data_IF_027892050757
#
_entry.id   IF_027892050757
#
_cell.length_a   1.000
_cell.length_b   1.000
_cell.length_c   1.000
_cell.angle_alpha   90.00
_cell.angle_beta   90.00
_cell.angle_gamma   90.00
#
_symmetry.space_group_name_H-M   'P 1'
#
loop_
_entity.id
_entity.type
_entity.pdbx_description
1 polymer ?
#
# COMPACT_ATOMS: atom_id res chain seq x y z
N UNK A 1 1.22 19.22 -20.00
CA UNK A 1 1.27 17.97 -19.51
C UNK A 1 0.57 17.63 -17.73
N UNK A 2 -0.45 16.83 -17.76
CA UNK A 2 -0.52 16.28 -16.49
C UNK A 2 0.03 14.72 -16.44
N UNK A 3 0.36 14.73 -14.96
CA UNK A 3 0.15 12.87 -15.24
C UNK A 3 -1.12 12.71 -14.53
N UNK A 4 -1.27 11.36 -15.11
CA UNK A 4 -2.77 10.35 -15.15
C UNK A 4 -2.33 9.12 -14.31
N UNK A 5 -3.17 8.40 -13.97
CA UNK A 5 -3.48 7.12 -13.24
C UNK A 5 -3.82 6.34 -14.46
N UNK A 6 -3.32 5.59 -15.27
CA UNK A 6 -3.66 5.01 -16.28
C UNK A 6 -3.92 3.32 -16.51
N UNK A 7 -3.46 2.10 -15.26
CA UNK A 7 -4.02 1.35 -15.02
C UNK A 7 -3.10 1.14 -13.86
N UNK A 8 -4.23 -0.55 -13.16
CA UNK A 8 -3.58 -1.29 -12.20
C UNK A 8 -3.85 -2.57 -12.29
N UNK A 9 -3.04 -3.14 -11.79
CA UNK A 9 -2.72 -4.99 -11.84
C UNK A 9 -2.53 -5.09 -9.79
N UNK A 10 -3.39 -6.14 -9.39
CA UNK A 10 -2.73 -6.85 -8.59
C UNK A 10 -2.46 -8.09 -8.62
N UNK A 11 -1.33 -8.80 -7.48
CA UNK A 11 -1.32 -10.14 -7.36
C UNK A 11 -1.22 -10.39 -5.88
N UNK A 12 -2.00 -11.68 -5.80
CA UNK A 12 -2.21 -12.13 -4.44
C UNK A 12 -1.57 -13.72 -4.13
N UNK A 13 -1.00 -14.16 -3.27
CA UNK A 13 -0.68 -15.68 -3.63
C UNK A 13 -1.72 -16.42 -3.09
N UNK A 14 -1.04 -17.71 -2.75
CA UNK A 14 -2.34 -19.09 -3.14
C UNK A 14 -2.68 -19.43 -1.71
N UNK A 15 -1.56 -19.77 -0.51
CA UNK A 15 -2.16 -20.01 0.26
C UNK A 15 -2.95 -19.02 1.33
N UNK A 16 -4.23 -19.44 1.38
CA UNK A 16 -4.90 -18.65 2.64
C UNK A 16 -4.98 -19.05 3.98
N UNK A 17 -4.57 -17.95 4.76
CA UNK A 17 -4.74 -17.94 6.42
C UNK A 17 -6.08 -17.70 6.58
N UNK A 18 -6.33 -18.06 7.08
CA UNK A 18 -7.80 -18.02 7.79
C UNK A 18 -7.99 -17.96 9.15
N UNK A 19 -9.08 -16.93 10.01
CA UNK A 19 -8.79 -17.57 11.58
C UNK A 19 -8.38 -18.76 11.89
N UNK A 20 -9.43 -19.87 11.63
CA UNK A 20 -8.36 -21.11 12.39
C UNK A 20 -6.88 -21.47 12.26
N UNK A 21 -6.34 -20.90 11.28
CA UNK A 21 -4.67 -21.20 11.48
C UNK A 21 -4.19 -20.26 12.48
N UNK A 22 -4.88 -19.03 12.98
CA UNK A 22 -3.87 -18.61 13.84
C UNK A 22 -4.51 -19.12 15.68
N UNK A 23 -5.97 -19.75 15.38
CA UNK A 23 -6.62 -20.36 16.65
C UNK A 23 -5.54 -21.38 17.09
N UNK A 24 -4.74 -22.33 16.29
CA UNK A 24 -3.87 -23.18 16.38
C UNK A 24 -2.84 -22.59 16.28
N UNK A 25 -1.66 -21.71 16.79
CA UNK A 25 -0.47 -21.07 17.01
C UNK A 25 -0.29 -19.91 18.23
N UNK A 26 -1.66 -19.32 18.43
CA UNK A 26 -1.53 -18.39 19.84
C UNK A 26 -3.24 -18.22 19.80
N UNK A 27 -3.33 -17.85 21.34
CA UNK A 27 -4.40 -17.71 22.26
C UNK A 27 -5.41 -17.03 22.08
N UNK A 28 -6.03 -17.12 21.13
CA UNK A 28 -6.85 -16.21 20.46
C UNK A 28 -8.33 -16.98 19.55
N UNK A 29 -9.32 -16.84 19.19
CA UNK A 29 -10.58 -16.91 17.86
C UNK A 29 -10.94 -16.18 17.16
N UNK A 30 -11.87 -16.58 15.95
CA UNK A 30 -12.28 -16.09 15.16
C UNK A 30 -13.40 -14.78 15.44
N UNK A 31 -14.05 -14.75 16.24
CA UNK A 31 -14.73 -14.09 17.09
C UNK A 31 -13.85 -12.46 17.74
N UNK A 32 -12.95 -13.10 18.23
CA UNK A 32 -11.90 -12.21 18.40
C UNK A 32 -10.72 -11.34 17.41
N UNK A 33 -10.49 -11.91 16.62
CA UNK A 33 -9.92 -11.44 15.39
C UNK A 33 -11.32 -10.34 14.84
N UNK A 34 -12.28 -10.96 14.29
CA UNK A 34 -12.96 -10.36 12.99
C UNK A 34 -13.35 -8.83 14.13
N UNK A 35 -13.81 -9.00 15.26
CA UNK A 35 -14.47 -8.11 16.27
C UNK A 35 -13.43 -6.93 16.56
N UNK A 36 -12.54 -7.20 16.50
CA UNK A 36 -11.25 -6.04 16.36
C UNK A 36 -10.78 -5.73 15.35
N UNK A 37 -10.37 -6.33 14.45
CA UNK A 37 -10.13 -6.06 13.18
C UNK A 37 -10.50 -5.98 11.50
N UNK A 38 -11.93 -6.53 11.67
CA UNK A 38 -12.69 -6.84 10.74
C UNK A 38 -12.45 -8.15 9.64
N UNK A 39 -11.20 -8.89 10.09
CA UNK A 39 -10.28 -9.74 8.58
C UNK A 39 -10.83 -11.33 9.37
N UNK A 40 -11.26 -11.89 7.69
CA UNK A 40 -11.46 -13.07 7.73
C UNK A 40 -9.82 -14.39 7.74
N UNK A 41 -9.81 -13.47 6.14
CA UNK A 41 -8.69 -13.96 5.91
C UNK A 41 -7.15 -13.21 5.42
N UNK A 42 -6.27 -13.78 5.26
CA UNK A 42 -4.98 -12.91 4.47
C UNK A 42 -4.47 -14.61 3.47
N UNK A 43 -3.58 -13.55 2.85
CA UNK A 43 -2.52 -14.44 2.12
C UNK A 43 -0.92 -14.80 2.48
N UNK A 44 -0.24 -15.69 1.89
CA UNK A 44 1.12 -16.13 2.42
C UNK A 44 1.60 -16.56 1.28
N UNK A 45 2.56 -15.68 0.81
CA UNK A 45 3.50 -16.24 -0.24
C UNK A 45 4.33 -17.46 -0.09
N UNK A 46 4.50 -18.39 -0.68
CA UNK A 46 5.49 -19.58 -0.50
C UNK A 46 7.00 -19.35 0.21
N UNK A 47 7.35 -20.07 0.15
CA UNK A 47 9.05 -20.15 1.03
C UNK A 47 9.84 -19.65 -0.60
N UNK A 48 9.74 -19.64 -1.25
CA UNK A 48 10.44 -19.56 -2.48
C UNK A 48 9.88 -18.30 -3.41
N UNK A 49 9.08 -17.70 -2.58
CA UNK A 49 8.07 -16.30 -3.55
C UNK A 49 8.50 -15.41 -3.11
N UNK A 50 9.60 -14.40 -3.32
CA UNK A 50 9.80 -13.33 -2.47
C UNK A 50 8.59 -12.10 -3.20
N UNK A 51 9.47 -10.78 -2.43
CA UNK A 51 8.81 -9.57 -2.69
C UNK A 51 8.71 -9.21 -4.12
N UNK A 52 9.66 -9.19 -4.52
CA UNK A 52 10.03 -8.87 -6.07
C UNK A 52 9.21 -9.54 -7.00
N UNK A 53 8.75 -11.07 -6.58
CA UNK A 53 8.00 -11.87 -7.38
C UNK A 53 6.42 -11.63 -7.73
N UNK A 54 6.16 -11.20 -6.24
CA UNK A 54 4.93 -10.64 -6.18
C UNK A 54 4.56 -9.23 -6.86
N UNK A 55 5.88 -8.52 -6.53
CA UNK A 55 5.64 -7.16 -7.32
C UNK A 55 5.76 -7.09 -9.02
N UNK A 56 6.60 -8.49 -9.18
CA UNK A 56 6.42 -8.85 -10.79
C UNK A 56 5.19 -8.82 -11.08
N UNK A 57 4.09 -9.91 -10.99
CA UNK A 57 2.96 -10.44 -11.06
C UNK A 57 1.86 -9.30 -11.40
N UNK A 58 2.16 -8.31 -10.11
CA UNK A 58 1.24 -7.17 -10.25
C UNK A 58 1.38 -6.05 -11.10
N UNK A 59 3.14 -5.84 -11.72
CA UNK A 59 3.31 -5.47 -12.35
C UNK A 59 2.77 -5.86 -14.26
N UNK A 60 3.10 -7.30 -14.46
CA UNK A 60 2.88 -7.81 -15.87
C UNK A 60 1.02 -7.30 -16.31
N UNK A 61 0.22 -7.98 -15.14
CA UNK A 61 -0.89 -7.19 -15.04
C UNK A 61 -1.40 -5.73 -15.45
N UNK A 62 -0.35 -4.47 -14.73
CA UNK A 62 -0.92 -3.51 -14.80
C UNK A 62 -0.25 -2.65 -16.46
N UNK A 63 0.68 -3.50 -16.76
CA UNK A 63 1.59 -3.20 -18.06
C UNK A 63 0.75 -3.45 -19.05
N UNK A 64 -0.38 -5.01 -18.89
CA UNK A 64 -0.90 -5.60 -20.25
C UNK A 64 -1.96 -4.68 -20.33
N UNK A 65 -2.69 -4.36 -18.76
CA UNK A 65 -4.09 -2.96 -18.96
C UNK A 65 -3.95 -1.97 -19.64
N UNK A 66 -2.51 -1.41 -18.93
CA UNK A 66 -2.24 -0.10 -19.73
C UNK A 66 -1.91 -0.06 -21.15
N UNK A 67 -1.90 -1.29 -21.76
CA UNK A 67 -2.16 -1.16 -23.24
C UNK A 67 -0.69 -0.76 -24.07
N UNK A 68 0.59 -0.51 -22.99
CA UNK A 68 1.96 -0.05 -23.73
C UNK A 68 2.65 -0.95 -23.79
N UNK A 69 3.70 -0.51 -24.94
CA UNK A 69 5.04 -0.98 -24.63
C UNK A 69 6.34 -1.34 -23.32
N UNK A 70 6.19 -2.16 -22.87
CA UNK A 70 7.01 -2.02 -21.73
C UNK A 70 8.34 -1.14 -21.71
N UNK A 71 8.72 -1.36 -22.58
CA UNK A 71 10.23 -0.27 -23.62
C UNK A 71 9.81 1.45 -22.95
N UNK A 72 7.96 1.41 -22.94
CA UNK A 72 8.48 2.96 -23.06
C UNK A 72 8.22 3.69 -20.96
N UNK A 73 8.36 2.58 -20.28
CA UNK A 73 8.37 2.59 -18.63
C UNK A 73 9.71 2.89 -18.64
N UNK A 74 9.91 4.45 -18.18
CA UNK A 74 10.90 5.14 -18.13
C UNK A 74 11.67 5.14 -16.46
N UNK A 75 10.83 4.22 -15.80
CA UNK A 75 11.24 4.39 -14.20
C UNK A 75 10.38 3.41 -13.25
N UNK A 76 10.54 2.75 -12.57
CA UNK A 76 10.09 2.03 -11.45
C UNK A 76 10.37 2.16 -10.15
N UNK A 77 9.19 2.33 -9.68
CA UNK A 77 9.69 2.60 -7.83
C UNK A 77 8.60 1.75 -7.32
N UNK A 78 9.42 1.29 -6.24
CA UNK A 78 8.44 -0.26 -5.98
C UNK A 78 8.33 0.36 -4.17
N UNK A 79 7.23 0.58 -3.36
CA UNK A 79 7.27 0.78 -2.05
C UNK A 79 7.53 -0.56 -1.05
N UNK A 80 8.10 -1.09 -0.58
CA UNK A 80 8.17 -2.14 0.60
C UNK A 80 8.48 -2.18 1.50
N UNK A 81 8.27 -2.62 2.77
CA UNK A 81 9.19 -2.60 4.01
C UNK A 81 9.27 -4.02 4.63
N UNK A 82 9.43 -5.04 3.72
CA UNK A 82 9.37 -6.41 3.16
C UNK A 82 10.51 -6.61 2.20
N UNK A 83 11.47 -6.14 2.14
CA UNK A 83 12.61 -6.04 0.73
C UNK A 83 12.68 -7.59 0.43
N UNK A 84 13.03 -8.31 -0.56
CA UNK A 84 14.36 -9.11 -0.85
C UNK A 84 15.51 -9.12 -0.03
N UNK A 85 15.97 -8.05 -0.16
CA UNK A 85 17.45 -7.92 0.45
C UNK A 85 17.34 -6.55 1.69
N UNK A 86 17.71 -6.94 2.66
CA UNK A 86 18.18 -5.79 3.80
C UNK A 86 19.58 -4.94 2.87
N UNK A 87 19.24 -3.60 2.78
CA UNK A 87 20.07 -2.55 1.78
C UNK A 87 19.93 -2.53 0.58
N UNK A 88 20.71 -3.44 0.43
CA UNK A 88 20.86 -3.34 -1.33
C UNK A 88 20.87 -4.98 -1.77
N UNK A 89 20.80 -4.86 -3.32
CA UNK A 89 19.91 -4.50 -3.92
C UNK A 89 18.77 -3.93 -3.60
N UNK A 90 17.97 -2.86 -4.08
CA UNK A 90 16.82 -2.74 -4.31
C UNK A 90 16.29 -3.63 -4.87
N UNK A 91 14.48 -4.07 -4.15
CA UNK A 91 13.68 -4.93 -4.70
C UNK A 91 12.68 -4.11 -6.29
N UNK A 92 13.07 -3.26 -6.70
CA UNK A 92 12.32 -2.64 -7.93
C UNK A 92 13.59 -2.77 -8.60
N UNK A 93 15.42 -2.98 -8.48
CA UNK A 93 16.43 -3.51 -9.53
C UNK A 93 15.83 -5.00 -9.58
N UNK A 94 15.76 -5.79 -8.76
CA UNK A 94 14.88 -7.14 -9.43
C UNK A 94 13.47 -7.48 -10.04
N UNK A 95 12.57 -6.38 -9.83
CA UNK A 95 11.67 -6.56 -10.52
C UNK A 95 12.19 -5.76 -12.16
N UNK A 96 12.53 -4.86 -12.21
CA UNK A 96 13.10 -4.14 -13.36
C UNK A 96 14.23 -5.62 -14.28
N UNK A 97 15.03 -6.37 -13.86
CA UNK A 97 15.51 -7.44 -14.28
C UNK A 97 14.27 -8.36 -14.82
N UNK A 98 13.59 -8.99 -13.78
CA UNK A 98 12.69 -9.84 -13.95
C UNK A 98 11.20 -9.31 -15.05
N UNK A 99 11.30 -8.23 -15.39
CA UNK A 99 10.40 -7.46 -16.66
C UNK A 99 11.19 -7.66 -17.59
N UNK A 100 12.46 -7.74 -17.64
CA UNK A 100 13.31 -7.49 -18.86
C UNK A 100 13.67 -6.10 -19.21
N UNK A 101 12.99 -4.95 -18.31
CA UNK A 101 13.65 -3.50 -18.65
C UNK A 101 15.15 -3.07 -17.97
N UNK A 102 15.54 -2.69 -18.98
CA UNK A 102 16.94 -1.97 -18.94
C UNK A 102 17.08 -0.70 -19.17
N UNK A 103 18.58 -0.11 -18.25
CA UNK A 103 18.73 1.15 -18.44
C UNK A 103 17.72 2.44 -18.46
N UNK A 104 16.72 1.96 -16.80
CA UNK A 104 15.82 2.87 -16.17
C UNK A 104 16.28 2.96 -15.34
N UNK A 105 16.26 4.10 -14.38
CA UNK A 105 15.95 4.16 -12.68
C UNK A 105 15.32 3.35 -11.89
N UNK A 106 15.76 2.42 -11.21
CA UNK A 106 14.57 1.77 -9.92
C UNK A 106 15.25 1.18 -9.11
N UNK A 107 14.64 1.51 -7.82
CA UNK A 107 14.44 2.40 -6.74
C UNK A 107 13.23 2.04 -5.95
N UNK A 108 13.54 1.67 -4.56
CA UNK A 108 13.22 1.08 -3.33
C UNK A 108 12.87 2.67 -2.76
N UNK A 109 11.50 2.69 -2.09
CA UNK A 109 11.03 4.05 -1.24
C UNK A 109 10.50 3.08 0.09
N UNK A 110 10.85 3.68 1.61
CA UNK A 110 10.50 2.96 2.71
C UNK A 110 9.80 4.13 2.90
N UNK A 111 8.25 4.05 3.42
CA UNK A 111 6.90 4.89 3.77
C UNK A 111 6.42 4.21 4.50
N UNK A 112 6.58 2.84 5.07
CA UNK A 112 5.67 1.95 5.53
C UNK A 112 4.22 1.92 4.51
N UNK A 113 3.33 2.03 5.20
CA UNK A 113 1.35 1.89 4.50
C UNK A 113 1.47 2.67 3.72
N UNK A 114 1.85 4.12 3.81
CA UNK A 114 2.00 5.21 2.86
C UNK A 114 2.51 5.20 1.52
N UNK A 115 3.51 4.25 1.57
CA UNK A 115 4.72 4.25 0.91
C UNK A 115 3.49 3.85 -1.15
N UNK A 116 2.60 3.75 -1.18
CA UNK A 116 1.79 3.46 -2.15
C UNK A 116 1.42 5.09 -2.97
N UNK A 117 1.11 6.11 -1.62
CA UNK A 117 1.16 7.76 -1.79
C UNK A 117 1.99 8.35 -2.42
N UNK A 118 3.46 7.86 -1.42
CA UNK A 118 4.45 8.57 -1.67
C UNK A 118 5.02 8.22 -3.26
N UNK A 119 4.77 7.07 -3.34
CA UNK A 119 5.41 6.62 -4.87
C UNK A 119 4.25 6.99 -5.65
N UNK A 120 3.32 7.31 -5.84
CA UNK A 120 2.13 8.29 -7.00
C UNK A 120 2.64 9.85 -6.90
N UNK A 121 3.03 10.30 -5.63
CA UNK A 121 4.03 11.75 -5.66
C UNK A 121 5.03 11.89 -6.49
N UNK A 122 6.36 10.87 -5.94
CA UNK A 122 7.40 10.75 -7.02
C UNK A 122 6.77 10.56 -8.51
N UNK A 123 6.42 9.59 -8.52
CA UNK A 123 6.54 9.48 -9.97
C UNK A 123 4.83 10.84 -11.03
N UNK A 124 3.83 11.47 -10.17
CA UNK A 124 3.26 12.47 -10.68
C UNK A 124 4.23 13.37 -11.39
N UNK A 125 5.08 13.66 -10.41
CA UNK A 125 6.80 14.74 -10.31
C UNK A 125 7.54 14.80 -11.96
N UNK A 126 7.76 13.02 -11.53
CA UNK A 126 8.75 12.68 -12.58
C UNK A 126 7.56 12.23 -14.05
N UNK A 127 6.57 12.08 -14.32
CA UNK A 127 5.49 12.63 -15.69
C UNK A 127 5.39 14.04 -15.74
N UNK A 128 5.36 14.90 -15.38
CA UNK A 128 4.97 16.24 -15.42
C UNK A 128 6.01 16.94 -15.71
N UNK A 129 7.19 16.94 -15.04
CA UNK A 129 8.96 16.98 -15.67
C UNK A 129 9.21 17.02 -16.91
N UNK A 130 8.23 15.85 -17.48
CA UNK A 130 8.39 14.90 -19.03
C UNK A 130 9.95 14.08 -18.75
N UNK A 131 10.17 14.10 -17.54
CA UNK A 131 11.39 12.77 -17.00
C UNK A 131 11.13 11.34 -17.55
N UNK A 132 9.91 11.07 -17.35
CA UNK A 132 9.45 9.84 -17.68
C UNK A 132 8.12 9.96 -18.68
N UNK A 133 7.58 9.11 -19.56
CA UNK A 133 6.77 9.01 -20.46
C UNK A 133 5.40 7.70 -19.23
N UNK A 134 6.20 6.91 -19.20
CA UNK A 134 5.61 6.45 -17.99
C UNK A 134 6.24 5.83 -16.86
N UNK A 135 5.68 5.90 -15.70
CA UNK A 135 6.17 5.47 -14.60
C UNK A 135 5.19 3.92 -13.82
N UNK A 136 6.53 3.08 -13.18
CA UNK A 136 5.65 1.58 -13.24
C UNK A 136 5.73 2.46 -11.34
N UNK A 137 4.53 2.54 -10.81
CA UNK A 137 4.99 2.45 -8.78
C UNK A 137 4.04 0.80 -8.84
N UNK A 138 5.21 0.52 -7.55
CA UNK A 138 4.58 -0.88 -6.98
C UNK A 138 4.66 -0.86 -5.50
N UNK A 139 3.41 -1.18 -4.85
CA UNK A 139 3.60 -1.19 -3.40
C UNK A 139 3.84 -3.02 -3.54
N UNK A 140 4.35 -3.34 -2.95
CA UNK A 140 4.71 -4.70 -2.97
C UNK A 140 4.86 -5.39 -1.14
N UNK A 141 4.59 -6.46 -0.56
CA UNK A 141 5.14 -6.84 0.34
C UNK A 141 4.92 -8.47 0.83
N UNK A 142 6.01 -9.07 1.56
CA UNK A 142 6.00 -10.25 1.94
C UNK A 142 5.91 -10.45 3.65
N UNK A 143 4.77 -9.75 4.27
CA UNK A 143 4.74 -9.19 5.92
C UNK A 143 5.24 -10.22 6.64
N UNK A 144 4.55 -11.70 6.49
CA UNK A 144 4.96 -12.65 6.81
C UNK A 144 6.19 -13.45 6.97
N UNK A 145 7.18 -12.53 6.64
CA UNK A 145 9.25 -12.60 6.85
C UNK A 145 9.17 -12.18 8.11
N UNK A 146 8.83 -10.99 8.49
CA UNK A 146 8.90 -10.01 9.18
C UNK A 146 7.58 -9.94 10.75
N UNK A 147 7.21 -10.84 10.45
CA UNK A 147 5.89 -10.56 11.64
C UNK A 147 6.41 -11.80 12.67
N UNK A 148 6.30 -11.69 13.91
CA UNK A 148 6.47 -12.63 15.45
C UNK A 148 4.87 -13.42 15.33
N UNK A 149 5.13 -14.74 14.72
CA UNK A 149 3.98 -15.89 15.00
C UNK A 149 4.06 -16.06 16.62
N UNK A 150 4.54 -15.63 17.56
CA UNK A 150 4.35 -15.77 18.87
C UNK A 150 3.25 -14.59 19.36
N UNK A 151 3.47 -12.99 18.93
CA UNK A 151 3.05 -11.96 19.12
C UNK A 151 1.67 -12.09 18.67
N UNK A 152 0.10 -12.34 19.43
CA UNK A 152 -1.22 -12.19 18.92
C UNK A 152 -1.33 -10.62 18.80
N UNK A 153 -0.64 -10.09 19.22
CA UNK A 153 -1.26 -8.45 18.79
C UNK A 153 -0.64 -8.19 16.92
N UNK A 154 0.11 -8.60 16.73
CA UNK A 154 0.16 -8.21 15.92
C UNK A 154 0.34 -9.19 14.49
N UNK A 155 0.46 -10.28 14.37
CA UNK A 155 0.52 -12.06 13.97
C UNK A 155 -0.57 -12.12 13.29
N UNK A 156 -2.17 -11.40 13.79
CA UNK A 156 -3.39 -12.09 13.46
C UNK A 156 -3.65 -10.68 12.48
N UNK A 157 -2.86 -9.85 12.00
CA UNK A 157 -3.14 -8.58 11.11
C UNK A 157 -2.60 -8.93 9.75
N UNK A 158 -1.38 -9.52 9.34
CA UNK A 158 -0.71 -9.27 8.17
C UNK A 158 -1.08 -10.05 7.10
N UNK A 159 -0.75 -9.84 6.10
CA UNK A 159 -0.51 -10.30 4.80
C UNK A 159 -0.10 -10.35 4.13
N UNK A 160 0.47 -11.12 2.79
CA UNK A 160 1.08 -10.58 1.60
C UNK A 160 0.94 -10.61 0.51
N UNK A 161 0.76 -10.00 -0.50
CA UNK A 161 0.89 -9.13 -1.50
C UNK A 161 1.39 -7.99 -2.13
N UNK A 162 0.70 -7.75 -3.61
CA UNK A 162 1.09 -6.79 -4.63
C UNK A 162 -0.16 -6.04 -5.09
N UNK A 163 0.33 -4.75 -5.14
CA UNK A 163 0.04 -4.20 -6.33
C UNK A 163 0.46 -3.05 -6.92
N UNK A 164 0.39 -2.95 -8.51
CA UNK A 164 1.21 -2.07 -9.29
C UNK A 164 0.13 -1.16 -10.04
N UNK A 165 0.46 -0.44 -10.06
CA UNK A 165 0.20 0.96 -11.73
C UNK A 165 0.75 1.89 -12.12
N UNK A 166 0.48 2.14 -13.37
CA UNK A 166 1.16 3.02 -14.40
C UNK A 166 0.47 4.37 -14.27
N UNK A 167 1.33 5.46 -14.15
CA UNK A 167 1.26 6.52 -14.03
C UNK A 167 1.51 7.27 -15.23
N UNK A 168 0.70 8.08 -16.38
CA UNK A 168 1.47 8.04 -17.99
C UNK A 168 0.93 9.58 -17.47
N UNK A 169 1.19 9.63 -18.80
CA UNK A 169 0.99 11.40 -19.48
C UNK A 169 -0.66 11.40 -19.98
N UNK A 170 -1.16 12.26 -19.72
CA UNK A 170 -2.21 13.08 -20.86
C UNK A 170 -1.96 15.04 -20.69
N UNK A 171 -2.69 14.89 -21.60
CA UNK A 171 -2.64 16.55 -22.30
C UNK A 171 -4.91 16.44 -21.66
N UNK A 172 -5.70 15.44 -21.37
CA UNK A 172 -6.72 15.63 -20.79
C UNK A 172 -7.29 15.51 -19.59
N UNK A 173 -7.45 17.01 -19.01
CA UNK A 173 -7.39 17.68 -17.47
C UNK A 173 -8.23 16.86 -16.65
N UNK A 174 -9.34 16.03 -17.28
CA UNK A 174 -10.78 15.10 -16.59
C UNK A 174 -9.59 14.01 -16.47
N UNK A 175 -8.41 13.27 -16.70
CA UNK A 175 -7.72 12.61 -16.28
C UNK A 175 -6.42 12.87 -15.38
N UNK A 176 -6.60 13.76 -14.78
CA UNK A 176 -5.23 14.20 -14.08
C UNK A 176 -5.31 13.84 -12.86
N UNK A 177 -3.55 13.35 -12.20
CA UNK A 177 -3.93 13.42 -10.92
C UNK A 177 -3.91 14.90 -10.11
N UNK A 178 -5.19 14.94 -9.70
CA UNK A 178 -5.97 16.44 -8.93
C UNK A 178 -4.86 16.78 -7.98
N UNK A 179 -4.71 16.21 -7.20
CA UNK A 179 -3.81 16.51 -5.97
C UNK A 179 -2.80 15.32 -4.78
N UNK A 180 -2.03 15.75 -4.21
CA UNK A 180 -1.48 14.72 -3.41
C UNK A 180 -0.86 15.30 -2.46
N UNK A 181 -0.87 14.99 -1.14
CA UNK A 181 -0.77 15.57 0.12
C UNK A 181 0.48 13.99 0.92
N UNK A 182 1.82 14.34 1.09
CA UNK A 182 2.20 13.30 1.61
C UNK A 182 3.14 14.43 2.91
N UNK A 183 3.15 13.68 4.17
CA UNK A 183 3.92 14.14 5.51
C UNK A 183 4.34 12.99 6.28
N UNK A 184 5.01 13.49 7.34
CA UNK A 184 5.88 12.87 7.84
C UNK A 184 5.77 13.55 9.59
N UNK A 185 5.98 12.38 10.33
CA UNK A 185 6.46 13.32 11.98
C UNK A 185 6.87 12.03 12.96
N UNK A 186 8.43 12.36 12.68
CA UNK A 186 9.62 11.45 13.50
C UNK A 186 9.35 11.46 14.71
N UNK A 187 8.25 11.82 15.69
CA UNK A 187 8.42 12.01 16.77
C UNK A 187 7.87 10.37 17.96
N UNK A 188 7.23 9.72 16.73
CA UNK A 188 6.50 8.64 16.73
C UNK A 188 7.05 7.31 16.56
N UNK A 189 8.37 7.70 15.91
CA UNK A 189 9.43 6.69 15.75
C UNK A 189 8.99 4.85 16.20
N UNK A 190 8.78 5.29 17.31
CA UNK A 190 8.45 3.82 17.79
C UNK A 190 7.13 3.19 18.28
N UNK A 191 6.12 4.14 18.11
CA UNK A 191 5.11 3.44 17.64
C UNK A 191 4.50 2.40 16.47
N UNK A 192 5.01 2.43 15.90
CA UNK A 192 5.71 1.16 14.67
C UNK A 192 6.57 1.25 14.17
N UNK A 193 7.47 0.02 13.65
CA UNK A 193 8.87 -0.14 13.61
C UNK A 193 9.39 -1.48 13.67
N UNK A 194 9.98 -1.89 12.77
CA UNK A 194 11.25 -3.26 13.05
C UNK A 194 12.32 -2.80 13.79
N UNK A 195 12.76 -2.86 14.87
CA UNK A 195 13.75 -2.89 15.61
C UNK A 195 14.91 -2.96 15.34
N UNK A 196 15.38 -4.18 14.64
CA UNK A 196 16.51 -4.88 14.05
C UNK A 196 16.09 -5.29 12.45
N UNK A 197 17.21 -5.40 11.62
CA UNK A 197 18.70 -5.46 12.08
C UNK A 197 19.65 -4.42 11.44
N UNK A 198 18.73 -2.94 11.06
CA UNK A 198 19.31 -1.82 11.08
C UNK A 198 20.67 -1.32 11.91
N UNK A 199 21.03 -0.06 11.48
CA UNK A 199 22.59 0.42 12.11
C UNK A 199 22.03 0.47 13.59
N UNK A 200 20.84 0.66 14.12
CA UNK A 200 20.85 0.88 15.85
C UNK A 200 20.65 -0.56 16.30
N UNK A 201 20.34 -1.77 15.89
CA UNK A 201 20.45 -2.97 16.08
C UNK A 201 21.08 -4.27 14.64
N UNK A 202 22.56 -4.08 14.77
CA UNK A 202 22.95 -4.95 13.84
C UNK A 202 22.86 -6.25 14.43
N UNK A 203 22.86 -7.16 12.91
CA UNK A 203 22.80 -8.13 13.18
C UNK A 203 23.49 -9.10 14.21
N UNK A 204 22.80 -9.77 15.18
CA UNK A 204 23.39 -10.28 15.78
C UNK A 204 22.50 -11.12 16.93
N UNK A 205 23.06 -12.37 17.17
CA UNK A 205 22.52 -13.13 18.22
C UNK A 205 21.41 -12.71 19.09
N UNK A 206 21.53 -11.46 19.65
CA UNK A 206 21.11 -10.62 20.66
C UNK A 206 19.57 -9.94 20.01
N UNK A 207 19.89 -9.66 18.54
CA UNK A 207 18.49 -9.39 17.60
C UNK A 207 17.36 -10.38 17.80
N UNK A 208 17.92 -11.58 17.66
CA UNK A 208 17.19 -13.44 17.61
C UNK A 208 16.43 -13.39 19.23
N UNK A 209 17.41 -13.45 19.97
CA UNK A 209 16.59 -13.30 21.26
C UNK A 209 15.64 -12.72 21.81
N UNK A 210 15.86 -11.20 21.17
CA UNK A 210 14.92 -10.54 21.70
C UNK A 210 13.66 -9.88 20.40
N UNK A 211 14.17 -10.88 19.71
CA UNK A 211 13.18 -10.79 18.60
C UNK A 211 13.18 -9.76 17.90
N UNK A 212 13.94 -8.68 17.50
CA UNK A 212 13.81 -7.34 17.27
C UNK A 212 13.93 -7.83 15.80
N UNK A 213 14.15 -8.76 15.14
CA UNK A 213 13.80 -8.46 13.32
C UNK A 213 11.82 -8.55 13.17
N UNK A 214 11.42 -8.87 13.61
CA UNK A 214 9.84 -8.75 13.55
C UNK A 214 9.43 -7.56 14.13
N UNK A 215 8.39 -6.81 13.27
CA UNK A 215 8.06 -5.35 13.39
C UNK A 215 7.24 -5.92 14.97
N UNK A 216 7.30 -4.40 15.48
CA UNK A 216 6.58 -3.98 16.73
C UNK A 216 5.93 -3.00 16.67
N UNK A 217 4.34 -3.22 17.23
CA UNK A 217 3.71 -1.92 17.30
C UNK A 217 2.87 -1.46 18.59
N UNK A 218 2.08 -0.77 18.94
CA UNK A 218 1.95 0.38 19.67
C UNK A 218 0.14 0.78 19.55
N UNK A 219 -0.64 -0.51 19.21
CA UNK A 219 -1.08 -0.26 18.53
C UNK A 219 -2.36 0.22 19.09
N UNK A 220 -2.84 0.86 20.28
CA UNK A 220 -3.88 1.87 20.71
C UNK A 220 -3.10 3.21 20.61
N UNK A 221 -2.06 3.57 20.83
CA UNK A 221 -1.60 5.26 20.60
C UNK A 221 -1.55 5.17 18.88
N UNK A 222 -1.26 4.47 18.34
CA UNK A 222 -1.01 4.27 16.88
C UNK A 222 -2.44 4.51 16.08
N UNK A 223 -3.82 3.84 16.51
CA UNK A 223 -4.84 3.98 16.38
C UNK A 223 -5.13 5.90 16.91
N UNK A 224 -4.60 5.83 18.17
CA UNK A 224 -5.58 7.50 18.26
C UNK A 224 -4.92 8.25 17.50
N UNK A 225 -3.47 8.65 17.04
CA UNK A 225 -2.58 9.16 15.95
C UNK A 225 -3.23 9.31 14.80
N UNK A 226 -3.60 7.67 14.03
CA UNK A 226 -3.72 7.72 12.64
C UNK A 226 -5.41 8.25 12.82
N UNK A 227 -6.37 8.10 13.17
CA UNK A 227 -7.64 8.86 12.62
C UNK A 227 -7.79 9.97 12.84
N UNK A 228 -7.43 10.75 13.63
CA UNK A 228 -6.87 12.15 13.68
C UNK A 228 -6.30 13.04 13.03
N UNK A 229 -5.00 11.90 12.79
CA UNK A 229 -3.96 12.99 11.43
C UNK A 229 -4.73 12.17 9.62
N UNK A 230 -5.45 11.25 9.70
CA UNK A 230 -6.34 11.14 8.03
C UNK A 230 -7.48 11.68 8.42
N UNK A 231 -7.85 12.09 9.16
CA UNK A 231 -9.43 13.00 8.72
C UNK A 231 -8.65 14.43 8.54
N UNK A 232 -7.95 14.75 9.29
CA UNK A 232 -7.38 16.56 9.16
C UNK A 232 -6.80 16.19 7.96
N UNK A 233 -6.08 15.48 7.45
CA UNK A 233 -5.18 15.73 6.26
C UNK A 233 -6.08 15.55 5.01
N UNK A 234 -7.13 14.65 5.07
CA UNK A 234 -8.29 14.79 3.78
C UNK A 234 -9.77 15.53 3.84
N UNK A 235 -9.52 16.59 4.77
CA UNK A 235 -10.88 17.47 5.00
C UNK A 235 -9.48 18.83 4.73
N UNK A 236 -8.67 18.72 5.02
CA UNK A 236 -7.64 19.91 4.00
C UNK A 236 -7.50 19.87 2.56
N UNK A 237 -7.15 18.41 2.03
CA UNK A 237 -7.01 18.16 1.19
C UNK A 237 -8.38 18.17 0.10
N UNK A 238 -9.48 18.06 0.71
CA UNK A 238 -10.38 18.21 -0.14
C UNK A 238 -11.29 19.99 -0.54
N UNK A 239 -10.95 19.91 0.98
CA UNK A 239 -11.42 22.00 1.20
C UNK A 239 -10.33 22.89 0.47
N UNK A 240 -9.29 22.53 0.25
CA UNK A 240 -7.99 23.39 -1.14
C UNK A 240 -8.50 22.77 -2.51
N UNK A 241 -9.11 22.06 -2.78
CA UNK A 241 -9.31 21.46 -3.80
C UNK A 241 -10.86 21.87 -4.29
N UNK A 242 -11.92 22.44 -3.39
CA UNK A 242 -13.09 23.24 -3.60
C UNK A 242 -14.08 21.55 -3.80
N UNK A 243 -13.65 20.88 -3.14
CA UNK A 243 -14.25 19.03 -3.30
C UNK A 243 -14.59 18.88 -2.36
N UNK A 244 -16.22 18.49 -2.61
CA UNK A 244 -16.59 18.11 -1.52
C UNK A 244 -17.40 16.89 -1.23
N UNK A 245 -16.96 16.08 -0.21
CA UNK A 245 -17.24 14.78 -0.22
C UNK A 245 -17.99 13.68 -0.62
N UNK A 246 -19.48 14.11 -1.12
CA UNK A 246 -20.55 13.56 -1.93
C UNK A 246 -20.03 13.43 -3.41
N UNK A 247 -18.58 13.59 -3.88
CA UNK A 247 -18.30 13.88 -5.25
C UNK A 247 -17.54 12.75 -5.61
N UNK A 248 -16.71 12.06 -4.30
CA UNK A 248 -16.05 10.66 -4.34
C UNK A 248 -16.60 9.81 -4.73
N UNK A 249 -16.50 8.95 -5.71
CA UNK A 249 -16.18 7.81 -6.18
C UNK A 249 -16.34 6.54 -5.24
N UNK A 250 -15.01 6.69 -4.87
CA UNK A 250 -14.09 5.88 -4.74
C UNK A 250 -13.29 5.98 -3.35
N UNK A 251 -13.24 6.36 -2.04
CA UNK A 251 -12.56 6.07 -0.44
C UNK A 251 -11.97 5.11 -0.22
N UNK A 252 -10.46 4.68 -0.65
CA UNK A 252 -9.70 3.68 -0.82
C UNK A 252 -8.55 3.93 0.00
N UNK A 253 -9.19 4.11 1.74
CA UNK A 253 -7.85 3.99 2.41
C UNK A 253 -6.97 2.66 2.01
N UNK A 254 -5.89 3.04 3.35
CA UNK A 254 -4.80 1.81 3.89
C UNK A 254 -5.18 0.49 4.29
N UNK A 255 -5.65 -0.35 4.07
CA UNK A 255 -6.16 -1.29 4.67
C UNK A 255 -5.56 -1.87 6.15
N UNK A 256 -5.81 -1.17 6.73
CA UNK A 256 -4.61 -1.10 8.08
C UNK A 256 -6.21 -2.40 9.38
N UNK A 257 -7.27 -2.01 9.41
CA UNK A 257 -8.10 -2.60 10.20
C UNK A 257 -9.72 -2.11 9.88
N UNK A 258 -11.08 -2.57 9.79
CA UNK A 258 -12.10 -1.68 10.04
C UNK A 258 -12.75 -0.72 10.40
N UNK A 259 -12.12 0.05 11.53
CA UNK A 259 -12.08 0.36 12.64
C UNK A 259 -11.50 1.94 12.74
N UNK A 260 -10.18 2.20 11.75
CA UNK A 260 -9.51 3.49 11.01
C UNK A 260 -10.67 3.80 10.35
N UNK A 261 -10.74 2.72 8.81
CA UNK A 261 -11.69 3.06 7.78
C UNK A 261 -12.96 3.60 8.33
N UNK A 262 -14.00 2.89 9.13
CA UNK A 262 -15.18 3.37 9.87
C UNK A 262 -14.85 5.13 10.19
N UNK A 263 -14.03 5.40 11.16
CA UNK A 263 -13.76 6.34 11.83
C UNK A 263 -13.74 7.73 10.72
N UNK A 264 -12.51 7.46 10.18
CA UNK A 264 -12.33 8.22 8.68
C UNK A 264 -13.70 8.65 8.04
N UNK A 265 -13.84 7.25 7.21
CA UNK A 265 -15.22 7.35 6.87
C UNK A 265 -16.51 8.31 7.20
N UNK A 266 -16.99 8.11 8.47
CA UNK A 266 -17.26 8.74 9.30
C UNK A 266 -17.18 10.47 9.69
N UNK A 267 -16.25 10.44 10.00
CA UNK A 267 -15.66 11.97 10.13
C UNK A 267 -15.93 13.02 8.79
N UNK A 268 -15.85 11.97 7.57
CA UNK A 268 -16.06 12.86 6.12
C UNK A 268 -17.53 12.47 5.80
N UNK A 269 -18.20 11.94 6.28
CA UNK A 269 -19.69 11.70 6.15
C UNK A 269 -20.00 10.87 4.85
N UNK A 270 -19.25 10.14 4.72
CA UNK A 270 -19.04 9.29 3.52
C UNK A 270 -20.25 8.08 3.55
N UNK A 271 -21.11 7.57 2.45
CA UNK A 271 -21.72 6.93 2.13
C UNK A 271 -21.36 5.65 2.53
N UNK A 272 -21.89 4.37 2.66
CA UNK A 272 -21.20 2.92 2.86
C UNK A 272 -20.77 2.27 1.06
N UNK A 273 -21.49 2.64 0.27
CA UNK A 273 -21.08 2.51 -1.24
C UNK A 273 -19.60 3.17 -1.92
N UNK A 274 -19.23 4.44 -1.19
CA UNK A 274 -18.31 5.31 -1.68
C UNK A 274 -17.01 4.61 -1.10
N UNK A 275 -17.21 3.72 0.36
CA UNK A 275 -15.96 2.78 1.12
C UNK A 275 -15.92 1.65 0.37
N UNK A 276 -14.36 1.42 0.05
CA UNK A 276 -13.80 0.42 -0.72
C UNK A 276 -13.30 -0.14 1.04
N UNK A 277 -13.79 -1.93 1.26
CA UNK A 277 -13.38 -2.25 1.67
C UNK A 277 -12.76 -4.25 1.49
N UNK A 278 -11.43 -4.33 1.64
CA UNK A 278 -10.78 -5.59 1.47
C UNK A 278 -10.19 -5.77 2.22
N UNK A 279 -9.30 -5.00 3.37
CA UNK A 279 -9.15 -5.82 4.40
C UNK A 279 -9.85 -7.03 5.26
N UNK A 280 -11.66 -7.64 4.97
CA UNK A 280 -11.70 -8.45 5.52
C UNK A 280 -11.22 -9.94 4.41
N UNK A 281 -10.48 -9.67 3.55
CA UNK A 281 -10.30 -10.24 2.70
C UNK A 281 -8.82 -10.57 2.85
N UNK A 282 -8.00 -9.72 2.77
CA UNK A 282 -5.96 -9.85 2.35
C UNK A 282 -5.85 -9.47 3.26
N UNK A 283 -6.60 -8.62 5.16
CA UNK A 283 -5.73 -8.37 6.00
C UNK A 283 -5.24 -6.97 5.58
N UNK A 284 -3.66 -7.11 6.74
CA UNK A 284 -3.20 -5.32 6.21
C UNK A 284 -1.96 -6.15 5.24
N UNK A 285 -1.69 -5.42 4.21
CA UNK A 285 -0.69 -5.64 3.60
C UNK A 285 0.02 -4.59 3.07
N UNK A 286 -0.15 -4.01 4.10
CA UNK A 286 0.82 -2.34 4.54
C UNK A 286 1.04 -1.58 2.74
N UNK A 287 1.86 -1.43 2.55
CA UNK A 287 2.06 -0.17 1.18
C UNK A 287 1.09 -1.28 -0.26
N UNK A 288 0.83 -2.44 -0.42
CA UNK A 288 0.80 -3.03 -1.45
C UNK A 288 -1.25 -2.91 -1.44
N UNK A 289 -1.82 -2.86 -0.32
CA UNK A 289 -3.57 -2.64 0.02
C UNK A 289 -4.04 -1.96 -0.82
N UNK A 290 -3.87 -0.44 -0.92
CA UNK A 290 -4.13 0.49 -1.82
C UNK A 290 -4.35 0.38 -2.97
N UNK A 291 -3.17 -0.30 -3.78
CA UNK A 291 -3.24 -0.65 -5.17
C UNK A 291 -3.88 -1.94 -5.44
N UNK A 292 -4.19 -2.98 -4.27
CA UNK A 292 -4.94 -4.08 -4.53
C UNK A 292 -6.14 -4.18 -3.59
N UNK A 293 -6.88 -3.00 -3.32
CA UNK A 293 -8.05 -2.45 -3.12
C UNK A 293 -8.89 -2.28 -4.48
N UNK A 294 -7.65 -1.06 -5.19
CA UNK A 294 -8.10 -0.31 -6.51
C UNK A 294 -8.26 -1.47 -7.43
N UNK A 295 -7.72 -2.12 -7.62
CA UNK A 295 -7.68 -3.33 -8.25
C UNK A 295 -8.89 -4.59 -8.05
N UNK A 296 -9.50 -4.56 -7.09
CA UNK A 296 -10.15 -5.34 -6.77
C UNK A 296 -11.53 -4.86 -6.79
N UNK A 297 -11.85 -3.32 -7.20
CA UNK A 297 -12.53 -2.77 -7.35
C UNK A 297 -12.96 -2.61 -8.90
N UNK A 298 -11.98 -2.59 -9.64
CA UNK A 298 -11.49 -2.40 -10.96
C UNK A 298 -12.07 -3.95 -11.68
N UNK A 299 -11.62 -5.32 -10.81
CA UNK A 299 -12.15 -6.04 -11.36
C UNK A 299 -13.35 -6.80 -11.46
N UNK A 300 -13.97 -6.42 -10.12
CA UNK A 300 -15.63 -6.39 -10.15
C UNK A 300 -16.67 -5.49 -10.56
N UNK A 301 -15.68 -4.71 -11.80
CA UNK A 301 -16.54 -3.27 -12.58
C UNK A 301 -16.72 -2.24 -11.73
N UNK A 302 -16.84 -2.20 -10.35
CA UNK A 302 -17.27 -1.13 -9.72
C UNK A 302 -16.49 0.30 -10.03
N UNK A 303 -15.39 0.04 -10.46
CA UNK A 303 -14.23 1.22 -10.88
C UNK A 303 -14.35 1.24 -12.06
N UNK A 304 -14.68 2.88 -12.69
CA UNK A 304 -14.82 3.08 -14.23
C UNK A 304 -13.97 4.19 -14.40
N UNK A 305 -14.16 4.40 -15.79
CA UNK A 305 -13.09 5.19 -16.31
C UNK A 305 -13.43 7.03 -15.96
N UNK A 306 -12.83 7.76 -15.49
CA UNK A 306 -13.14 8.77 -14.62
C UNK A 306 -14.02 9.08 -12.99
N UNK A 307 -13.71 7.56 -12.95
CA UNK A 307 -14.37 7.82 -11.13
C UNK A 307 -13.20 8.46 -10.66
N UNK A 308 -13.71 9.51 -9.47
CA UNK A 308 -12.87 10.21 -8.23
C UNK A 308 -12.53 9.39 -7.73
N UNK A 309 -11.44 8.87 -7.51
CA UNK A 309 -10.79 8.37 -6.01
C UNK A 309 -10.24 9.18 -4.99
N UNK A 310 -10.59 9.24 -3.63
CA UNK A 310 -9.77 9.68 -2.76
C UNK A 310 -9.00 8.18 -1.99
N UNK A 311 -7.84 8.64 -1.86
CA UNK A 311 -6.75 7.21 -1.44
C UNK A 311 -6.03 8.08 -0.15
N UNK A 312 -6.03 7.44 0.82
CA UNK A 312 -5.89 8.11 2.29
C UNK A 312 -4.90 6.71 2.75
N UNK A 313 -3.48 7.15 3.23
CA UNK A 313 -2.73 6.01 4.27
C UNK A 313 -1.85 6.75 5.47
N UNK A 314 -1.54 5.84 6.06
CA UNK A 314 -0.75 6.13 7.56
C UNK A 314 -0.22 4.82 7.96
N UNK A 315 1.22 5.25 8.54
CA UNK A 315 2.18 4.53 8.16
C UNK A 315 3.40 4.96 9.42
N UNK A 316 4.15 3.83 9.46
CA UNK A 316 5.31 3.76 10.76
C UNK A 316 6.25 5.29 10.32
N UNK A 317 7.12 5.66 10.99
CA UNK A 317 7.44 6.52 10.53
C UNK A 317 7.14 7.49 11.52
N UNK A 318 6.57 8.18 12.27
CA UNK A 318 4.87 8.19 11.53
C UNK A 318 4.68 8.83 9.97
N UNK A 319 4.26 8.39 9.24
CA UNK A 319 4.21 8.54 7.65
C UNK A 319 2.69 8.76 7.19
N UNK A 320 2.08 9.62 6.70
CA UNK A 320 0.97 9.52 5.98
C UNK A 320 0.68 10.26 4.50
N UNK A 321 -0.44 10.33 4.01
CA UNK A 321 -1.03 10.68 2.68
C UNK A 321 -2.21 10.52 2.21
N UNK A 322 -2.47 11.46 1.27
CA UNK A 322 -4.40 11.55 0.76
C UNK A 322 -3.65 11.94 -0.64
N UNK A 323 -4.74 11.83 -1.50
CA UNK A 323 -4.36 11.82 -2.90
C UNK A 323 -6.01 12.07 -3.50
N UNK A 324 -6.28 12.81 -4.48
CA UNK A 324 -7.20 13.05 -4.95
C UNK A 324 -6.78 12.63 -7.13
N UNK A 325 -7.52 11.81 -6.89
CA UNK A 325 -6.76 10.89 -8.41
C UNK A 325 -8.07 9.99 -9.42
N UNK A 326 -8.46 10.84 -10.86
CA UNK A 326 -9.14 10.50 -11.39
C UNK A 326 -8.50 8.70 -11.99
N UNK A 327 -9.39 7.87 -12.51
CA UNK A 327 -8.80 6.59 -12.96
C UNK A 327 -8.99 6.54 -14.40
N UNK A 328 -7.83 6.73 -15.30
CA UNK A 328 -7.90 7.20 -16.49
C UNK A 328 -7.86 5.59 -17.13
N UNK A 329 -7.87 4.73 -16.78
CA UNK A 329 -7.68 3.29 -17.32
C UNK A 329 -9.38 2.75 -18.15
N UNK A 330 -9.11 2.16 -18.93
CA UNK A 330 -10.06 0.76 -19.73
C UNK A 330 -10.82 -0.16 -19.47
#
# INVERSE_FOLDING_TARGET
MFAKFLSIGAYTPKNVMDNKYFESIVETDDEWIYKRTGIKTRFKADDNQYTSDLGVEAAKVAIQRAGIDKKDIGMIICATISPDYLCMPSTACIISHKLGLKNIPAFDISAACSGFIYALSIAKAYVEAKVAKYVLIIGAEKLSSIVDYTDRSTCVLFGDGAGAAIIGTTTNEKEKIIDINISADGEFQDFLITPGCGSKNPCSQKVLDEHLQFMKMKGNETFKVAVKTLSNDVVELLSRNGISSDKIDHFIPHQANYRIIKAVGDTLNLHEKQIVLTVEKYGNTSSASIPMAINDIYESKRLKNGDLMLLDAFGGGLTWGSSLVYFAGN
#
